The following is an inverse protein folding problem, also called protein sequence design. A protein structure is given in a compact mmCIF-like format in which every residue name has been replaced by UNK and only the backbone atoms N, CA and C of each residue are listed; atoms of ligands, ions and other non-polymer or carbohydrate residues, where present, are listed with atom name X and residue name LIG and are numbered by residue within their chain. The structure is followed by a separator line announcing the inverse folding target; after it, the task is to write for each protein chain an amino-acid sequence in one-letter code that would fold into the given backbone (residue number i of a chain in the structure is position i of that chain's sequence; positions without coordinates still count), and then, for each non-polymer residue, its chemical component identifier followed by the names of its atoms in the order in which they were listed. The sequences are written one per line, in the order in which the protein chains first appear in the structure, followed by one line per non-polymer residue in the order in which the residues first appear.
data_IF_263251537177
#
_entry.id   IF_263251537177
#
_cell.length_a   1.000
_cell.length_b   1.000
_cell.length_c   1.000
_cell.angle_alpha   90.00
_cell.angle_beta   90.00
_cell.angle_gamma   90.00
#
_symmetry.space_group_name_H-M   'P 1'
#
loop_
_entity.id
_entity.type
_entity.pdbx_description
1 polymer ?
#
# COMPACT_ATOMS: atom_id res chain seq x y z
N UNK A 1 10.24 -90.32 -63.36
CA UNK A 1 9.92 -88.86 -62.30
C UNK A 1 8.52 -88.50 -62.38
N UNK A 2 7.80 -88.49 -61.12
CA UNK A 2 7.78 -88.33 -59.93
C UNK A 2 6.71 -87.62 -59.37
N UNK A 3 5.73 -88.42 -59.13
CA UNK A 3 4.99 -87.87 -57.70
C UNK A 3 4.13 -86.26 -57.95
N UNK A 4 2.81 -85.97 -57.08
CA UNK A 4 2.43 -86.38 -55.82
C UNK A 4 1.52 -85.50 -56.01
N UNK A 5 -0.11 -86.06 -55.91
CA UNK A 5 -0.75 -85.81 -55.04
C UNK A 5 -1.29 -84.46 -54.01
N UNK A 6 -2.76 -84.19 -54.16
CA UNK A 6 -3.40 -84.30 -52.77
C UNK A 6 -4.97 -83.29 -53.26
N UNK A 7 -6.20 -84.23 -53.32
CA UNK A 7 -7.52 -82.93 -53.00
C UNK A 7 -7.30 -82.50 -51.48
N UNK A 8 -7.94 -81.45 -51.57
CA UNK A 8 -8.12 -80.70 -50.42
C UNK A 8 -9.59 -80.39 -50.06
N UNK A 9 -10.37 -80.60 -49.71
CA UNK A 9 -11.69 -80.57 -49.32
C UNK A 9 -11.61 -79.38 -48.85
N UNK A 10 -12.26 -78.45 -48.73
CA UNK A 10 -12.80 -77.07 -48.15
C UNK A 10 -14.04 -76.82 -47.52
N UNK A 11 -14.61 -76.54 -46.32
CA UNK A 11 -15.91 -76.73 -46.28
C UNK A 11 -16.29 -75.37 -46.03
N UNK A 12 -17.92 -75.37 -46.35
CA UNK A 12 -18.90 -74.33 -46.76
C UNK A 12 -18.38 -73.26 -45.66
N UNK A 13 -18.25 -72.03 -46.12
CA UNK A 13 -18.00 -70.60 -45.46
C UNK A 13 -20.09 -70.29 -45.11
N UNK A 14 -20.21 -70.34 -44.02
CA UNK A 14 -21.56 -69.85 -43.28
C UNK A 14 -21.25 -68.47 -43.12
N UNK A 15 -22.64 -67.82 -43.49
CA UNK A 15 -22.63 -66.31 -43.41
C UNK A 15 -23.41 -66.19 -41.94
N UNK A 16 -22.11 -65.92 -41.25
CA UNK A 16 -22.37 -64.90 -39.72
C UNK A 16 -22.55 -63.77 -39.90
N UNK A 17 -23.70 -63.05 -39.21
CA UNK A 17 -24.52 -61.75 -39.52
C UNK A 17 -23.90 -60.93 -38.64
N UNK A 18 -22.68 -59.82 -38.89
CA UNK A 18 -22.75 -58.80 -37.71
C UNK A 18 -23.84 -58.13 -36.86
N UNK A 19 -23.57 -58.12 -35.97
CA UNK A 19 -24.84 -57.52 -34.72
C UNK A 19 -24.47 -55.80 -35.29
N UNK A 20 -25.80 -55.29 -35.59
CA UNK A 20 -26.24 -53.98 -35.56
C UNK A 20 -25.27 -53.28 -34.55
N UNK A 21 -24.93 -51.94 -34.71
CA UNK A 21 -24.24 -51.14 -33.86
C UNK A 21 -24.91 -50.08 -33.48
N UNK A 22 -25.30 -50.10 -31.83
CA UNK A 22 -26.10 -49.03 -31.16
C UNK A 22 -25.84 -47.87 -31.60
N UNK A 23 -26.08 -47.04 -32.50
CA UNK A 23 -25.63 -45.20 -31.94
C UNK A 23 -26.13 -44.65 -30.38
N UNK A 24 -24.89 -44.28 -29.97
CA UNK A 24 -24.99 -43.93 -28.37
C UNK A 24 -26.00 -41.57 -28.83
N UNK A 25 -27.10 -41.66 -28.53
CA UNK A 25 -27.63 -40.31 -28.20
C UNK A 25 -26.68 -39.34 -27.61
N UNK A 26 -26.92 -38.51 -28.60
CA UNK A 26 -25.94 -36.84 -28.44
C UNK A 26 -25.30 -37.09 -26.69
N UNK A 27 -24.75 -36.43 -26.43
CA UNK A 27 -24.39 -35.86 -25.26
C UNK A 27 -25.02 -34.44 -24.63
N UNK A 28 -25.78 -34.69 -23.42
CA UNK A 28 -26.17 -33.28 -22.99
C UNK A 28 -25.08 -32.39 -22.72
N UNK A 29 -24.46 -31.26 -22.67
CA UNK A 29 -23.70 -30.27 -22.78
C UNK A 29 -22.91 -30.36 -21.14
N UNK A 30 -21.81 -31.05 -21.02
CA UNK A 30 -21.45 -30.99 -19.58
C UNK A 30 -21.58 -29.83 -19.03
N UNK A 31 -22.28 -29.67 -18.08
CA UNK A 31 -22.36 -28.02 -17.21
C UNK A 31 -20.75 -27.96 -17.18
N UNK A 32 -21.04 -26.25 -17.37
CA UNK A 32 -19.42 -25.59 -17.06
C UNK A 32 -18.95 -25.96 -15.79
N UNK A 33 -17.64 -26.81 -15.75
CA UNK A 33 -17.43 -27.65 -15.26
C UNK A 33 -17.24 -26.78 -13.34
N UNK A 34 -17.17 -27.94 -12.27
CA UNK A 34 -16.65 -27.27 -10.77
C UNK A 34 -15.22 -26.99 -11.20
N UNK A 35 -15.82 -25.04 -10.62
CA UNK A 35 -14.42 -24.57 -10.78
C UNK A 35 -13.78 -24.91 -9.19
N UNK A 36 -13.15 -25.85 -9.55
CA UNK A 36 -11.92 -25.92 -8.54
C UNK A 36 -12.06 -25.77 -7.38
N UNK A 37 -12.55 -26.73 -6.42
CA UNK A 37 -12.06 -26.78 -4.61
C UNK A 37 -10.93 -26.36 -4.25
N UNK A 38 -9.85 -26.45 -4.82
CA UNK A 38 -8.46 -25.95 -4.83
C UNK A 38 -8.37 -24.51 -4.83
N UNK A 39 -8.94 -23.90 -5.77
CA UNK A 39 -9.21 -22.25 -5.78
C UNK A 39 -9.97 -21.79 -4.45
N UNK A 40 -11.23 -22.17 -4.36
CA UNK A 40 -11.91 -21.90 -3.34
C UNK A 40 -10.92 -21.82 -1.31
N UNK A 41 -10.35 -22.83 -1.64
CA UNK A 41 -9.43 -23.51 -0.49
C UNK A 41 -8.28 -22.43 -0.67
N UNK A 42 -7.58 -21.92 -1.82
CA UNK A 42 -6.87 -21.09 -1.95
C UNK A 42 -6.62 -19.70 -1.48
N UNK A 43 -8.16 -19.34 -2.14
CA UNK A 43 -8.95 -17.50 -1.66
C UNK A 43 -9.25 -17.45 0.10
N UNK A 44 -9.60 -18.94 0.58
CA UNK A 44 -9.80 -18.83 2.07
C UNK A 44 -8.85 -18.99 3.04
N UNK A 45 -7.52 -19.36 2.29
CA UNK A 45 -6.60 -19.32 3.17
C UNK A 45 -5.80 -18.04 2.92
N UNK A 46 -5.92 -17.33 1.59
CA UNK A 46 -5.23 -16.18 1.53
C UNK A 46 -6.16 -15.43 2.17
N UNK A 47 -7.70 -15.38 2.35
CA UNK A 47 -8.32 -14.48 3.20
C UNK A 47 -8.09 -14.40 4.89
N UNK A 48 -7.67 -16.14 5.08
CA UNK A 48 -7.43 -16.10 6.78
C UNK A 48 -6.06 -15.49 7.05
N UNK A 49 -4.95 -15.11 6.51
CA UNK A 49 -3.84 -14.88 6.62
C UNK A 49 -3.74 -13.22 6.53
N UNK A 50 -5.22 -12.52 6.08
CA UNK A 50 -4.79 -11.72 5.63
C UNK A 50 -5.96 -10.64 7.30
N UNK A 51 -7.04 -11.21 7.10
CA UNK A 51 -7.70 -11.00 8.89
C UNK A 51 -7.31 -10.70 9.70
N UNK A 52 -6.05 -11.30 10.28
CA UNK A 52 -5.10 -11.20 11.27
C UNK A 52 -4.49 -9.22 11.17
N UNK A 53 -3.90 -9.34 9.90
CA UNK A 53 -2.82 -8.42 9.71
C UNK A 53 -4.05 -6.89 9.33
N UNK A 54 -4.94 -7.16 8.99
CA UNK A 54 -6.31 -6.07 8.48
C UNK A 54 -6.94 -5.88 10.11
N UNK A 55 -6.97 -6.62 10.97
CA UNK A 55 -7.75 -6.28 12.56
C UNK A 55 -6.34 -5.64 12.58
N UNK A 56 -5.47 -5.69 12.72
CA UNK A 56 -3.97 -5.47 13.40
C UNK A 56 -3.73 -4.21 12.78
N UNK A 57 -4.24 -3.79 11.69
CA UNK A 57 -4.00 -2.37 10.93
C UNK A 57 -4.83 -1.41 11.43
N UNK A 58 -6.46 -1.74 11.52
CA UNK A 58 -7.10 -1.22 11.88
C UNK A 58 -6.90 -0.62 13.61
N UNK A 59 -6.89 -1.49 14.60
CA UNK A 59 -6.32 -1.23 15.80
C UNK A 59 -5.11 -0.10 15.85
N UNK A 60 -4.37 -0.82 15.19
CA UNK A 60 -3.06 0.29 14.82
C UNK A 60 -3.74 1.94 14.49
N UNK A 61 -4.13 2.06 13.44
CA UNK A 61 -4.81 3.07 13.16
C UNK A 61 -5.42 3.71 14.10
N UNK A 62 -6.52 3.00 14.61
CA UNK A 62 -7.26 3.84 15.51
C UNK A 62 -6.77 3.86 17.02
N UNK A 63 -5.62 3.49 17.46
CA UNK A 63 -4.74 3.73 18.47
C UNK A 63 -3.54 5.12 18.02
N UNK A 64 -3.21 4.90 16.71
CA UNK A 64 -2.36 6.36 16.36
C UNK A 64 -3.15 7.56 16.42
N UNK A 65 -4.92 7.41 15.82
CA UNK A 65 -5.42 8.31 15.60
C UNK A 65 -5.59 9.26 17.24
N UNK A 66 -5.94 8.11 18.19
CA UNK A 66 -5.94 7.87 19.68
C UNK A 66 -5.12 9.36 20.22
N UNK A 67 -3.54 8.15 19.74
CA UNK A 67 -2.74 8.90 20.12
C UNK A 67 -1.98 10.54 19.94
N UNK A 68 -2.83 10.55 18.74
CA UNK A 68 -2.15 11.95 18.45
C UNK A 68 -3.11 12.85 18.82
N UNK A 69 -4.08 12.45 19.19
CA UNK A 69 -5.07 13.46 19.38
C UNK A 69 -6.07 13.77 20.78
N UNK A 70 -6.07 12.64 21.30
CA UNK A 70 -6.58 12.58 22.89
C UNK A 70 -5.53 13.14 23.93
N UNK A 71 -4.44 13.10 23.84
CA UNK A 71 -3.46 13.60 24.75
C UNK A 71 -3.36 15.18 24.51
N UNK A 72 -2.95 15.98 25.20
CA UNK A 72 -2.60 17.66 25.16
C UNK A 72 -1.30 17.82 24.42
N UNK A 73 -1.28 17.32 23.71
CA UNK A 73 0.31 17.42 23.22
C UNK A 73 0.81 18.76 23.06
N UNK A 74 0.24 20.26 22.85
CA UNK A 74 0.21 21.35 22.69
C UNK A 74 0.99 21.57 24.29
N UNK A 75 -0.08 21.29 25.02
CA UNK A 75 1.30 21.33 26.69
C UNK A 75 1.98 20.85 27.61
N UNK A 76 2.46 19.91 26.25
CA UNK A 76 4.02 19.20 26.86
C UNK A 76 4.99 20.05 25.58
N UNK A 77 4.40 19.91 24.61
CA UNK A 77 5.85 19.86 23.66
C UNK A 77 5.65 21.55 23.06
N UNK A 78 4.82 22.63 23.53
CA UNK A 78 4.37 23.64 22.57
C UNK A 78 3.54 23.17 21.41
N UNK A 79 3.23 24.35 20.95
CA UNK A 79 2.45 24.49 19.66
C UNK A 79 2.99 23.86 18.43
N UNK A 80 4.31 24.28 18.28
CA UNK A 80 5.01 23.73 17.05
C UNK A 80 4.97 22.43 16.50
N UNK A 81 6.06 21.61 17.67
CA UNK A 81 6.09 20.72 17.64
C UNK A 81 4.85 19.64 17.84
N UNK A 82 3.77 20.25 18.56
CA UNK A 82 2.75 19.25 18.57
C UNK A 82 1.84 19.11 17.73
N UNK A 83 2.12 20.11 16.59
CA UNK A 83 1.38 20.15 15.55
C UNK A 83 2.45 19.05 14.20
N UNK A 84 3.59 19.78 14.35
CA UNK A 84 4.83 18.42 13.59
C UNK A 84 4.17 17.02 14.02
N UNK A 85 3.84 16.31 15.43
CA UNK A 85 4.17 15.54 15.64
C UNK A 85 2.56 15.06 14.96
N UNK A 86 1.56 15.53 14.53
CA UNK A 86 0.40 15.32 14.35
C UNK A 86 0.52 14.71 12.46
N UNK A 87 1.48 15.92 11.87
CA UNK A 87 1.63 15.69 10.78
C UNK A 87 2.22 13.99 10.22
N UNK A 88 3.81 14.12 11.23
CA UNK A 88 4.15 13.10 11.27
C UNK A 88 3.46 11.90 11.48
N UNK A 89 2.67 11.96 12.53
CA UNK A 89 1.74 10.62 12.95
C UNK A 89 0.48 10.44 12.20
N UNK A 90 0.41 11.19 10.82
CA UNK A 90 -0.71 11.05 9.77
C UNK A 90 0.13 10.51 8.75
N UNK A 91 0.92 10.99 8.49
CA UNK A 91 1.51 10.56 6.85
C UNK A 91 2.64 9.65 7.02
N UNK A 92 3.24 9.31 7.79
CA UNK A 92 4.26 8.44 8.17
C UNK A 92 3.66 6.99 8.67
N UNK A 93 2.80 7.51 9.68
CA UNK A 93 2.13 5.86 10.36
C UNK A 93 0.64 5.87 10.64
N UNK A 94 -0.27 6.50 10.48
CA UNK A 94 -1.72 6.45 10.06
C UNK A 94 -1.85 5.86 8.42
N UNK A 95 -1.30 6.64 7.70
CA UNK A 95 -1.80 6.29 6.20
C UNK A 95 -1.06 5.13 6.04
N UNK A 96 0.13 4.09 6.12
CA UNK A 96 0.34 3.07 6.12
C UNK A 96 -0.67 2.27 6.34
N UNK A 97 -1.03 2.23 7.85
CA UNK A 97 -1.70 1.47 8.33
C UNK A 97 -3.36 1.25 8.00
N UNK A 98 -3.47 2.70 7.15
CA UNK A 98 -5.05 2.73 6.44
C UNK A 98 -4.75 1.95 5.43
N UNK A 99 -3.52 1.81 4.43
CA UNK A 99 -3.75 1.47 3.14
C UNK A 99 -3.80 -0.54 3.59
N UNK A 100 -2.73 -0.15 4.85
CA UNK A 100 -3.02 -2.36 5.08
C UNK A 100 -4.50 -2.67 5.31
N UNK A 101 -5.52 -1.77 6.55
CA UNK A 101 -6.48 -1.88 6.81
C UNK A 101 -7.54 -1.83 5.27
N UNK A 102 -7.57 -1.18 4.82
CA UNK A 102 -8.14 -1.10 3.37
C UNK A 102 -7.49 -1.40 2.02
N UNK A 103 -6.92 -2.60 1.61
CA UNK A 103 -6.25 -2.98 1.07
C UNK A 103 -6.47 -2.74 -0.62
N UNK A 104 -7.80 -3.13 -0.96
CA UNK A 104 -8.78 -3.23 -1.92
C UNK A 104 -8.94 -1.58 -2.06
N UNK A 105 -9.35 -0.38 -1.67
CA UNK A 105 -9.16 0.71 -1.97
C UNK A 105 -7.72 1.09 -2.35
N UNK A 106 -6.91 0.64 -1.53
CA UNK A 106 -5.22 1.21 -2.15
C UNK A 106 -4.96 0.81 -3.20
N UNK A 107 -5.05 -0.33 -3.70
CA UNK A 107 -5.45 -1.03 -5.02
C UNK A 107 -6.07 -0.66 -6.21
N UNK A 108 -7.33 0.07 -5.92
CA UNK A 108 -8.46 0.51 -6.81
C UNK A 108 -8.09 2.09 -7.12
N UNK A 109 -7.74 2.66 -5.75
CA UNK A 109 -7.39 4.23 -6.28
C UNK A 109 -6.48 4.59 -5.76
N UNK A 110 -5.52 3.97 -4.98
CA UNK A 110 -3.92 4.57 -5.30
C UNK A 110 -3.55 4.98 -6.42
N UNK A 111 -2.74 6.02 -6.61
CA UNK A 111 -2.33 6.56 -7.90
C UNK A 111 -0.97 6.03 -7.94
N UNK A 112 -0.91 6.38 -9.34
CA UNK A 112 0.72 6.19 -9.70
C UNK A 112 1.78 6.58 -9.00
N UNK A 113 3.21 5.52 -8.60
CA UNK A 113 4.16 6.08 -7.33
C UNK A 113 4.53 7.58 -7.55
N UNK A 114 5.02 7.63 -8.47
CA UNK A 114 5.49 9.28 -8.95
C UNK A 114 4.53 10.40 -9.14
N UNK A 115 3.33 10.39 -9.36
CA UNK A 115 2.23 11.19 -9.28
C UNK A 115 1.68 10.85 -7.65
N UNK A 116 2.01 10.24 -6.79
CA UNK A 116 1.24 10.18 -5.16
C UNK A 116 2.48 10.97 -4.55
N UNK A 117 3.83 10.37 -4.93
CA UNK A 117 5.00 11.38 -4.42
C UNK A 117 5.08 12.97 -4.68
N UNK A 118 4.79 13.04 -5.81
CA UNK A 118 4.28 14.52 -6.30
C UNK A 118 3.38 15.27 -6.26
N UNK A 119 2.46 14.80 -5.91
CA UNK A 119 1.03 14.84 -4.96
C UNK A 119 1.80 15.44 -3.24
N UNK A 120 2.28 14.29 -1.99
CA UNK A 120 2.40 14.74 -1.29
C UNK A 120 3.78 15.68 -0.97
N UNK A 121 4.60 15.86 -2.10
CA UNK A 121 5.75 16.72 -2.06
C UNK A 121 4.71 18.43 -2.43
N UNK A 122 3.75 18.63 -3.05
CA UNK A 122 3.29 19.69 -3.24
C UNK A 122 2.65 20.19 -2.06
N UNK A 123 1.78 19.30 -1.16
CA UNK A 123 1.01 19.22 0.04
C UNK A 123 2.26 19.65 1.09
N UNK A 124 2.93 18.96 1.28
CA UNK A 124 3.81 18.96 2.45
C UNK A 124 4.46 20.90 2.56
N UNK A 125 4.93 20.60 1.20
CA UNK A 125 5.45 22.27 1.25
C UNK A 125 4.95 23.13 0.99
N UNK A 126 3.61 23.41 0.68
CA UNK A 126 2.56 24.00 0.24
C UNK A 126 1.82 24.22 1.79
N UNK A 127 1.76 23.34 2.55
CA UNK A 127 1.66 24.06 4.01
C UNK A 127 2.38 24.63 5.15
N UNK A 128 3.79 24.08 4.45
CA UNK A 128 4.95 25.50 5.10
C UNK A 128 5.41 26.50 5.23
N UNK A 129 4.55 26.89 4.08
CA UNK A 129 4.49 28.37 3.55
C UNK A 129 3.89 29.14 4.77
N UNK A 130 4.16 29.99 4.64
CA UNK A 130 4.21 30.88 6.51
C UNK A 130 2.67 31.12 6.16
N UNK A 131 1.91 31.92 5.45
CA UNK A 131 0.50 32.11 5.48
C UNK A 131 -0.59 30.80 5.84
N UNK A 132 0.12 30.01 4.96
CA UNK A 132 -0.97 28.49 4.76
C UNK A 132 -0.71 27.77 6.49
N UNK A 133 0.65 28.01 6.63
CA UNK A 133 1.20 27.71 7.96
C UNK A 133 0.16 28.38 8.99
N UNK A 134 0.28 29.38 8.96
CA UNK A 134 -0.40 30.36 9.96
C UNK A 134 -1.81 30.23 9.81
N UNK A 135 -2.26 30.13 8.82
CA UNK A 135 -3.75 29.22 8.63
C UNK A 135 -4.84 28.45 9.70
N UNK A 136 -3.58 27.57 9.46
CA UNK A 136 -3.73 26.15 10.05
C UNK A 136 -3.46 25.83 11.71
N UNK A 137 -2.66 26.99 12.23
CA UNK A 137 -2.71 27.11 13.15
C UNK A 137 -3.40 28.09 14.14
N UNK A 138 -4.03 29.23 13.41
CA UNK A 138 -4.75 29.57 13.94
C UNK A 138 -6.66 29.88 14.01
N UNK A 139 -6.74 28.84 12.65
CA UNK A 139 -8.08 28.32 12.53
C UNK A 139 -8.20 27.36 12.21
N UNK A 140 -9.69 26.91 13.05
CA UNK A 140 -9.54 25.07 13.17
C UNK A 140 -10.39 24.67 11.75
N UNK A 141 -10.79 25.30 10.91
CA UNK A 141 -10.95 25.29 9.55
C UNK A 141 -9.81 25.06 8.82
N UNK A 142 -8.38 25.52 9.03
CA UNK A 142 -7.45 25.49 8.51
C UNK A 142 -6.79 24.34 8.81
N UNK A 143 -7.00 24.17 10.11
CA UNK A 143 -6.40 22.63 10.81
C UNK A 143 -6.75 21.40 9.77
N UNK A 144 -8.20 21.33 10.10
CA UNK A 144 -8.94 20.07 9.75
C UNK A 144 -8.89 20.06 8.10
N UNK A 145 -8.27 20.77 7.18
CA UNK A 145 -8.14 20.93 5.93
C UNK A 145 -6.84 20.17 6.02
N UNK A 146 -5.74 20.62 6.37
CA UNK A 146 -4.40 20.46 6.45
C UNK A 146 -4.13 19.33 6.94
N UNK A 147 -4.79 18.48 7.82
CA UNK A 147 -5.05 17.52 8.60
C UNK A 147 -5.59 16.47 7.52
N UNK A 148 -6.23 16.84 6.84
CA UNK A 148 -7.33 15.62 6.03
C UNK A 148 -6.19 15.65 4.61
N UNK A 149 -5.71 16.71 4.31
CA UNK A 149 -4.53 16.74 2.66
C UNK A 149 -3.57 15.76 3.40
N UNK A 150 -2.69 16.20 4.93
CA UNK A 150 -1.86 15.39 4.95
C UNK A 150 -2.07 13.61 4.86
N UNK A 151 -3.38 13.56 5.40
CA UNK A 151 -3.59 11.85 5.36
C UNK A 151 -4.01 11.22 4.09
N UNK A 152 -4.79 12.90 2.85
CA UNK A 152 -4.87 11.95 2.12
C UNK A 152 -3.41 11.73 1.02
N UNK A 153 -2.56 12.73 1.59
CA UNK A 153 -0.90 12.83 0.97
C UNK A 153 -0.17 11.56 1.23
N UNK A 154 -0.04 11.00 2.60
CA UNK A 154 0.55 10.05 2.93
C UNK A 154 -0.50 8.75 2.84
N UNK A 155 -1.39 8.40 2.40
CA UNK A 155 -2.05 7.29 1.89
C UNK A 155 -2.09 7.47 0.39
N UNK A 156 -1.89 8.25 -0.37
CA UNK A 156 -1.22 8.53 -1.91
C UNK A 156 0.25 7.84 -1.84
N UNK A 157 1.15 8.36 -1.30
CA UNK A 157 2.34 7.78 -1.15
C UNK A 157 2.18 6.41 -0.84
N UNK A 158 1.75 6.02 -0.02
CA UNK A 158 1.79 4.38 0.83
C UNK A 158 1.21 3.94 -0.05
N UNK A 159 -0.14 4.29 -0.90
CA UNK A 159 -1.23 3.08 -1.86
C UNK A 159 -0.08 2.93 -2.89
N UNK A 160 0.83 4.15 -3.71
CA UNK A 160 1.15 4.09 -4.92
C UNK A 160 2.44 2.99 -4.64
N UNK A 161 3.02 3.47 -3.40
CA UNK A 161 4.54 2.26 -3.48
C UNK A 161 4.16 1.04 -2.91
N UNK A 162 3.10 0.49 -2.08
CA UNK A 162 2.80 -0.96 -1.51
C UNK A 162 1.74 -1.54 -2.87
N UNK A 163 0.81 -1.00 -3.29
CA UNK A 163 0.49 -1.46 -4.58
C UNK A 163 1.45 -1.36 -5.98
N UNK A 164 2.92 -0.99 -6.07
CA UNK A 164 3.80 -0.51 -7.22
C UNK A 164 4.09 -1.99 -7.36
N UNK A 165 3.46 -2.55 -9.55
CA UNK A 165 3.99 -3.83 -10.31
C UNK A 165 5.57 -4.07 -9.50
N UNK A 166 6.15 -3.20 -9.82
CA UNK A 166 8.02 -2.98 -9.55
C UNK A 166 8.26 -2.74 -8.19
N UNK A 167 7.99 -3.86 -7.40
CA UNK A 167 8.83 -2.63 -5.80
C UNK A 167 9.88 -2.17 -5.74
N UNK A 168 10.96 -2.06 -7.08
CA UNK A 168 11.82 -0.67 -6.39
C UNK A 168 11.62 0.26 -7.13
N UNK A 169 10.08 0.50 -7.73
CA UNK A 169 9.91 1.95 -8.40
C UNK A 169 9.01 2.11 -6.89
N UNK A 170 8.47 1.61 -5.99
CA UNK A 170 7.72 1.95 -5.07
C UNK A 170 9.23 2.16 -3.56
N UNK A 171 9.95 1.39 -3.54
CA UNK A 171 11.29 1.64 -3.11
C UNK A 171 11.93 3.23 -2.84
N UNK A 172 11.63 3.81 -4.27
CA UNK A 172 11.90 4.66 -4.76
C UNK A 172 11.18 6.28 -4.51
N UNK A 173 10.02 6.09 -4.41
CA UNK A 173 9.40 6.84 -3.90
C UNK A 173 9.07 7.08 -2.66
N UNK A 174 9.30 5.95 -1.70
CA UNK A 174 9.56 6.37 -0.10
C UNK A 174 10.98 6.77 -0.09
N UNK A 175 11.71 6.71 -0.77
CA UNK A 175 13.09 6.94 -0.33
C UNK A 175 13.11 8.91 -0.94
N UNK A 176 12.18 9.18 -1.72
CA UNK A 176 12.13 10.16 -2.17
C UNK A 176 11.48 11.32 -1.18
N UNK A 177 9.99 10.59 -0.93
CA UNK A 177 9.31 11.49 0.33
C UNK A 177 10.49 11.73 1.33
N UNK A 178 11.31 10.72 1.95
CA UNK A 178 12.00 10.72 3.09
C UNK A 178 12.88 11.68 2.11
N UNK A 179 14.00 11.99 1.63
CA UNK A 179 14.78 13.32 1.13
C UNK A 179 14.38 14.35 1.48
N UNK A 180 12.82 14.81 1.04
CA UNK A 180 12.74 15.85 0.93
C UNK A 180 12.03 16.34 2.24
N UNK A 181 11.35 15.25 2.84
CA UNK A 181 10.90 15.40 4.94
C UNK A 181 12.18 15.91 5.22
N UNK A 182 13.04 15.54 5.21
CA UNK A 182 14.65 15.89 6.16
C UNK A 182 14.84 17.31 5.14
N UNK A 183 15.04 16.99 4.07
CA UNK A 183 15.21 18.85 3.78
C UNK A 183 14.72 19.92 4.62
N UNK A 184 13.06 19.51 4.89
CA UNK A 184 12.45 20.38 4.49
C UNK A 184 12.45 20.65 6.58
N UNK A 185 12.88 19.85 7.32
CA UNK A 185 12.92 19.14 8.37
C UNK A 185 14.35 20.14 8.93
N UNK A 186 15.08 19.86 8.32
CA UNK A 186 16.49 20.78 8.12
C UNK A 186 16.40 22.48 8.04
N UNK A 187 15.75 22.44 7.30
CA UNK A 187 15.19 24.32 6.93
C UNK A 187 14.72 24.88 8.37
N UNK A 188 13.46 23.76 8.42
CA UNK A 188 13.48 24.05 10.25
C UNK A 188 14.38 24.15 11.47
N UNK A 189 15.32 23.42 11.31
CA UNK A 189 15.96 23.31 12.51
C UNK A 189 16.95 23.96 12.30
N UNK A 190 17.50 24.40 10.96
CA UNK A 190 18.57 25.30 10.61
C UNK A 190 18.30 27.29 10.69
N UNK A 191 17.54 27.36 10.70
CA UNK A 191 17.05 28.51 10.43
C UNK A 191 17.48 29.50 11.52
N UNK A 192 17.83 30.49 11.23
CA UNK A 192 18.16 31.72 12.28
C UNK A 192 17.56 32.13 13.34
N UNK A 193 15.98 32.13 12.71
CA UNK A 193 14.77 32.89 13.79
C UNK A 193 13.68 32.24 13.24
N UNK A 194 12.82 31.96 14.27
CA UNK A 194 11.13 31.77 13.93
C UNK A 194 10.40 32.24 12.16
N UNK A 195 10.48 31.09 12.04
CA UNK A 195 9.60 31.51 10.43
C UNK A 195 8.12 31.92 10.56
N UNK A 196 7.84 31.43 11.76
CA UNK A 196 6.15 31.53 11.69
C UNK A 196 5.85 32.65 12.60
N UNK A 197 6.16 32.67 13.73
CA UNK A 197 5.88 33.87 14.77
C UNK A 197 5.32 35.26 14.63
N UNK A 198 5.71 35.96 13.41
CA UNK A 198 4.92 36.61 12.95
C UNK A 198 3.85 36.82 11.82
N UNK A 199 3.67 35.67 11.56
CA UNK A 199 2.15 35.74 10.91
C UNK A 199 1.06 34.85 11.86
N UNK A 200 1.91 34.26 12.69
CA UNK A 200 0.89 33.48 13.82
C UNK A 200 0.25 34.67 14.82
N UNK A 201 1.13 36.44 15.12
CA UNK A 201 0.61 36.79 15.97
C UNK A 201 1.43 36.79 17.52
N UNK A 202 2.18 35.43 17.41
CA UNK A 202 2.95 35.03 18.76
C UNK A 202 4.20 35.18 18.85
N UNK A 203 4.75 35.56 20.05
CA UNK A 203 6.05 35.66 20.33
C UNK A 203 6.90 34.28 20.06
N UNK A 204 8.43 35.10 19.24
CA UNK A 204 9.43 33.98 18.58
C UNK A 204 9.55 32.90 19.52
N UNK A 205 9.27 31.28 19.10
CA UNK A 205 9.55 30.35 20.01
C UNK A 205 10.71 29.39 18.72
N UNK A 206 11.68 29.74 18.52
CA UNK A 206 12.51 29.37 17.70
C UNK A 206 13.19 27.68 17.84
N UNK A 207 13.59 27.65 19.42
CA UNK A 207 13.05 26.01 19.91
C UNK A 207 12.11 25.16 19.69
N UNK A 208 11.16 25.27 19.64
CA UNK A 208 9.76 25.04 19.25
C UNK A 208 9.71 24.37 17.76
N UNK A 209 9.80 25.49 16.72
CA UNK A 209 10.38 25.04 15.59
C UNK A 209 11.41 24.06 15.34
N UNK A 210 12.80 24.46 16.15
CA UNK A 210 13.91 23.46 16.04
C UNK A 210 13.19 21.69 16.10
N UNK A 211 12.71 21.70 17.61
CA UNK A 211 12.10 20.54 17.66
C UNK A 211 11.17 19.84 16.73
N UNK A 212 9.96 20.74 16.19
CA UNK A 212 9.25 20.22 15.45
C UNK A 212 9.71 19.63 14.22
N UNK A 213 11.19 20.23 13.47
CA UNK A 213 11.64 19.99 12.57
C UNK A 213 12.70 18.43 12.53
N UNK A 214 13.34 18.17 14.71
CA UNK A 214 13.87 17.32 14.38
C UNK A 214 12.71 15.99 14.61
N UNK A 215 11.38 16.19 15.17
CA UNK A 215 10.40 15.46 14.93
C UNK A 215 10.41 14.68 13.78
N UNK A 216 10.18 15.99 12.84
CA UNK A 216 10.22 15.10 11.02
C UNK A 216 11.30 14.08 10.68
N UNK A 217 12.21 14.61 10.95
CA UNK A 217 13.11 14.00 10.54
C UNK A 217 13.24 12.18 12.09
N UNK A 218 13.40 12.56 12.92
CA UNK A 218 13.20 11.32 13.94
C UNK A 218 11.72 9.93 13.65
N UNK A 219 10.94 10.71 13.16
CA UNK A 219 9.47 9.87 12.50
C UNK A 219 10.29 9.33 11.32
N UNK A 220 10.03 10.37 10.65
CA UNK A 220 9.79 10.08 9.11
C UNK A 220 10.97 9.29 8.23
N UNK A 221 11.95 9.89 8.34
CA UNK A 221 13.17 9.04 8.03
C UNK A 221 13.51 7.87 7.87
N UNK A 222 13.28 7.07 9.21
CA UNK A 222 13.36 5.70 9.60
C UNK A 222 11.90 4.82 9.14
N UNK A 223 10.82 5.35 8.99
CA UNK A 223 9.99 5.00 8.72
C UNK A 223 10.00 4.79 7.28
N UNK A 224 10.08 5.95 6.20
CA UNK A 224 10.12 5.87 5.26
C UNK A 224 11.24 4.96 4.64
N UNK A 225 12.49 4.97 5.13
CA UNK A 225 14.06 4.17 5.04
C UNK A 225 13.60 2.44 5.19
N UNK A 226 12.12 2.32 6.14
CA UNK A 226 12.01 0.59 6.45
C UNK A 226 11.58 0.39 5.51
N UNK A 227 9.84 1.26 5.21
CA UNK A 227 9.54 0.98 4.28
C UNK A 227 10.05 0.40 2.45
N UNK A 228 10.96 1.49 2.39
CA UNK A 228 11.62 1.05 1.00
C UNK A 228 12.92 -0.16 0.85
N UNK A 229 13.42 -0.16 2.24
CA UNK A 229 13.70 -1.12 2.58
C UNK A 229 13.38 -2.80 2.36
N UNK A 230 12.11 -3.03 2.57
CA UNK A 230 11.23 -4.00 2.63
C UNK A 230 10.57 -4.13 1.52
N UNK A 231 10.54 -2.72 0.34
CA UNK A 231 10.39 -3.30 -0.95
C UNK A 231 11.30 -3.87 -1.93
N UNK A 232 12.49 -3.08 -1.59
CA UNK A 232 13.74 -3.54 -2.06
C UNK A 232 14.36 -5.18 -1.47
N UNK A 233 13.84 -5.48 -0.60
CA UNK A 233 13.70 -6.68 0.23
C UNK A 233 12.86 -7.70 -0.80
N UNK A 234 11.97 -7.55 -1.25
CA UNK A 234 11.09 -8.17 -2.03
C UNK A 234 11.57 -8.45 -3.08
N UNK A 235 11.70 -7.42 -3.79
CA UNK A 235 12.74 -7.71 -5.62
C UNK A 235 13.88 -8.66 -5.03
N UNK A 236 14.81 -8.31 -4.28
CA UNK A 236 15.96 -9.38 -3.89
C UNK A 236 15.46 -10.56 -4.01
N UNK A 237 14.08 -10.98 -3.19
CA UNK A 237 13.99 -12.34 -3.22
C UNK A 237 12.68 -12.76 -3.18
N UNK A 238 12.11 -12.08 -4.56
CA UNK A 238 11.37 -12.52 -6.05
C UNK A 238 11.94 -12.64 -7.25
N UNK A 239 13.67 -12.03 -7.17
CA UNK A 239 14.61 -12.64 -8.35
C UNK A 239 14.79 -14.27 -8.52
N UNK A 240 14.98 -14.41 -6.60
CA UNK A 240 15.47 -15.62 -6.70
C UNK A 240 14.28 -17.27 -6.41
N UNK A 241 13.40 -16.98 -7.42
CA UNK A 241 12.18 -17.99 -7.42
C UNK A 241 11.92 -17.90 -8.81
#
# INVERSE_FOLDING_TARGET
MGLSRRLHLRPRQAHRQTPARVSRPCGIPAGRGVGDRRDLRGDARALYRELPVRRAAIIGFAATLAALYLPSWRAVLGDFPAHMLRHMGLVAVAAPLLVLALPDLARRFGPPVVLGAFFEFVVVWLWHLPVLHGWAQTEGAGTLFEQVMFLAAGWAVWAGALSAREPLLGAGGLFLTSMHMTLLGAILILAPSDLYAEICGRAPDLSGQQLGGMLMLAIGTPIYILGGLALTRRTLLGGLT
#
